data_IF_852076024903
#
_entry.id   IF_852076024903
#
_cell.length_a   1.000
_cell.length_b   1.000
_cell.length_c   1.000
_cell.angle_alpha   90.00
_cell.angle_beta   90.00
_cell.angle_gamma   90.00
#
_symmetry.space_group_name_H-M   'P 1'
#
loop_
_entity.id
_entity.type
_entity.pdbx_description
1 polymer ?
#
# COMPACT_ATOMS: atom_id res chain seq x y z
N UNK A 1 -22.16 17.94 4.23
CA UNK A 1 -22.20 18.05 2.68
C UNK A 1 -20.72 17.31 2.28
N UNK A 2 -20.77 16.04 1.90
CA UNK A 2 -19.67 15.11 1.91
C UNK A 2 -18.66 15.93 0.38
N UNK A 3 -17.03 16.34 0.81
CA UNK A 3 -16.48 16.55 0.25
C UNK A 3 -16.42 15.66 -0.86
N UNK A 4 -16.45 16.24 -2.20
CA UNK A 4 -16.00 15.03 -3.72
C UNK A 4 -14.74 14.32 -3.24
N UNK A 5 -14.81 13.40 -4.12
CA UNK A 5 -13.27 12.55 -3.54
C UNK A 5 -12.73 12.82 -5.12
N UNK A 6 -11.41 12.90 -4.80
CA UNK A 6 -10.71 13.71 -5.92
C UNK A 6 -10.54 12.84 -6.66
N UNK A 7 -10.35 13.03 -8.16
CA UNK A 7 -10.17 12.42 -9.36
C UNK A 7 -8.94 12.04 -9.77
N UNK A 8 -8.65 10.90 -10.03
CA UNK A 8 -6.81 10.63 -9.90
C UNK A 8 -6.80 9.23 -9.56
N UNK A 9 -5.62 9.00 -10.08
CA UNK A 9 -5.27 7.04 -9.84
C UNK A 9 -4.61 7.17 -8.33
N UNK A 10 -4.70 6.15 -7.23
CA UNK A 10 -3.77 6.21 -6.00
C UNK A 10 -2.83 4.92 -6.00
N UNK A 11 -2.10 5.13 -5.03
CA UNK A 11 -1.15 3.94 -5.13
C UNK A 11 -1.12 3.32 -3.51
N UNK A 12 -0.91 1.73 -3.67
CA UNK A 12 -0.98 1.35 -1.74
C UNK A 12 0.13 0.61 -2.26
N UNK A 13 1.20 0.67 -0.74
CA UNK A 13 2.20 -0.03 -0.51
C UNK A 13 2.19 -1.10 0.22
N UNK A 14 2.67 -2.13 0.68
CA UNK A 14 2.68 -3.28 1.50
C UNK A 14 4.33 -3.51 1.52
N UNK A 15 5.45 -2.74 2.49
CA UNK A 15 6.46 -2.42 2.76
C UNK A 15 7.10 -4.02 3.72
N UNK A 16 7.56 -4.62 2.65
CA UNK A 16 8.70 -5.98 3.19
C UNK A 16 10.08 -5.65 3.08
N UNK A 17 10.53 -6.21 4.36
CA UNK A 17 11.96 -5.99 4.38
C UNK A 17 12.94 -6.35 2.85
N UNK A 18 12.60 -7.46 1.93
CA UNK A 18 12.95 -8.26 0.97
C UNK A 18 11.80 -7.39 -0.23
N UNK A 19 11.14 -7.15 -0.23
CA UNK A 19 9.86 -6.73 -1.04
C UNK A 19 9.01 -6.38 -0.82
N UNK A 20 8.26 -5.70 -1.80
CA UNK A 20 7.37 -4.00 -1.83
C UNK A 20 6.34 -4.65 -2.83
N UNK A 21 4.69 -4.90 -2.27
CA UNK A 21 4.08 -4.83 -2.84
C UNK A 21 3.32 -3.57 -3.34
N UNK A 22 2.95 -3.54 -4.80
CA UNK A 22 2.33 -2.42 -4.96
C UNK A 22 0.24 -2.38 -6.10
N UNK A 23 0.13 -1.44 -5.68
CA UNK A 23 -1.29 -1.46 -6.34
C UNK A 23 -1.69 -0.55 -6.72
N UNK A 24 -2.59 -0.15 -7.82
CA UNK A 24 -2.85 0.79 -7.75
C UNK A 24 -4.47 0.95 -8.32
N UNK A 25 -5.24 2.27 -8.13
CA UNK A 25 -6.62 2.35 -8.64
C UNK A 25 -6.74 2.95 -9.51
N UNK A 26 -7.86 3.15 -10.72
CA UNK A 26 -8.12 3.84 -11.50
C UNK A 26 -8.34 5.26 -10.80
N UNK A 27 -8.42 5.68 -12.44
CA UNK A 27 -8.99 7.20 -11.77
C UNK A 27 -10.33 7.82 -11.15
N UNK A 28 -11.12 6.61 -10.82
CA UNK A 28 -12.45 7.03 -10.71
C UNK A 28 -12.76 6.42 -9.29
N UNK A 29 -11.36 5.99 -8.73
CA UNK A 29 -11.34 4.93 -7.38
C UNK A 29 -12.46 4.06 -7.32
N UNK A 30 -12.49 3.54 -8.61
CA UNK A 30 -13.41 1.92 -8.83
C UNK A 30 -13.20 1.17 -8.12
N UNK A 31 -11.64 0.92 -8.83
CA UNK A 31 -10.98 -0.32 -9.11
C UNK A 31 -9.81 -0.39 -8.54
N UNK A 32 -9.49 -1.09 -7.71
CA UNK A 32 -7.53 -1.51 -7.68
C UNK A 32 -7.47 -3.09 -8.14
N UNK A 33 -5.97 -2.54 -8.66
CA UNK A 33 -5.68 -3.81 -9.08
C UNK A 33 -3.83 -3.90 -8.86
N UNK A 34 -3.30 -4.94 -8.46
CA UNK A 34 -2.10 -5.21 -8.30
C UNK A 34 -1.50 -4.73 -9.88
N UNK A 35 -0.32 -3.85 -9.46
CA UNK A 35 0.73 -3.41 -10.37
C UNK A 35 1.77 -3.84 -10.17
N UNK A 36 2.81 -4.22 -9.07
CA UNK A 36 4.00 -5.02 -9.18
C UNK A 36 4.24 -5.38 -7.86
N UNK A 37 5.31 -6.35 -7.54
CA UNK A 37 6.00 -6.46 -6.75
C UNK A 37 7.69 -6.04 -7.32
N UNK A 38 8.19 -4.96 -6.44
CA UNK A 38 9.32 -4.60 -6.56
C UNK A 38 10.27 -5.26 -5.16
N UNK A 39 11.71 -5.28 -5.64
CA UNK A 39 12.61 -5.73 -4.83
C UNK A 39 13.16 -4.22 -3.67
N UNK A 40 13.46 -4.84 -2.79
CA UNK A 40 13.75 -3.84 -2.09
C UNK A 40 15.45 -3.86 -1.79
N UNK A 41 16.09 -3.00 -2.43
CA UNK A 41 17.32 -2.92 -2.47
C UNK A 41 17.97 -1.93 -3.07
N UNK A 42 19.02 -1.32 -3.43
CA UNK A 42 19.87 -0.23 -3.74
C UNK A 42 18.75 0.42 -4.35
N UNK A 43 18.13 -0.32 -5.47
CA UNK A 43 17.59 0.56 -6.66
C UNK A 43 15.90 0.87 -6.30
N UNK A 44 16.10 0.88 -5.04
CA UNK A 44 14.50 1.08 -4.61
C UNK A 44 14.01 2.29 -4.91
N UNK A 45 15.16 3.27 -4.73
CA UNK A 45 14.30 4.51 -5.09
C UNK A 45 13.81 5.42 -6.67
N UNK A 46 15.27 4.57 -7.15
CA UNK A 46 14.44 4.48 -8.29
C UNK A 46 13.44 3.64 -9.40
N UNK A 47 12.98 2.64 -8.76
CA UNK A 47 11.68 1.75 -9.48
C UNK A 47 10.98 2.86 -8.89
N UNK A 48 10.92 3.77 -7.47
CA UNK A 48 9.71 4.36 -6.51
C UNK A 48 9.50 5.31 -7.68
N UNK A 49 10.29 6.61 -8.56
CA UNK A 49 10.06 7.22 -8.89
C UNK A 49 9.97 6.81 -10.13
N UNK A 50 10.42 5.63 -10.52
CA UNK A 50 9.88 5.50 -12.06
C UNK A 50 7.88 5.31 -11.97
N UNK A 51 7.44 4.32 -10.78
CA UNK A 51 6.49 4.16 -10.75
C UNK A 51 5.28 5.53 -10.28
N UNK A 52 5.75 6.22 -9.68
CA UNK A 52 5.13 7.42 -9.28
C UNK A 52 5.08 8.34 -10.74
N UNK A 53 6.13 8.47 -11.68
CA UNK A 53 6.17 9.18 -12.80
C UNK A 53 5.13 8.52 -13.68
N UNK A 54 5.07 6.99 -13.75
CA UNK A 54 3.81 6.55 -14.48
C UNK A 54 2.36 6.36 -14.15
N UNK A 55 2.50 6.86 -12.56
CA UNK A 55 0.79 6.58 -12.23
C UNK A 55 0.79 8.20 -11.81
N UNK A 56 1.00 9.08 -11.18
CA UNK A 56 0.85 10.32 -10.83
C UNK A 56 -0.29 10.26 -10.02
N UNK A 57 0.03 9.90 -8.63
CA UNK A 57 -0.82 9.43 -7.88
C UNK A 57 -1.44 10.96 -7.12
N UNK A 58 -2.91 10.56 -6.64
CA UNK A 58 -3.35 11.69 -5.92
C UNK A 58 -3.44 11.55 -4.29
N UNK A 59 -2.70 10.50 -3.97
CA UNK A 59 -2.13 9.99 -2.47
C UNK A 59 -1.63 8.66 -2.53
N UNK A 60 -1.25 8.75 -1.48
CA UNK A 60 -0.21 7.12 -1.79
C UNK A 60 -0.82 6.48 -0.52
N UNK A 61 -0.78 5.50 -0.12
CA UNK A 61 -1.12 4.57 1.36
C UNK A 61 -0.20 3.73 1.70
N UNK A 62 0.44 3.85 2.66
CA UNK A 62 1.77 2.36 2.84
C UNK A 62 0.96 1.89 4.39
N UNK A 63 1.10 0.27 3.96
CA UNK A 63 0.23 -0.56 5.23
C UNK A 63 1.82 -0.15 6.28
N UNK A 64 1.24 0.27 7.64
CA UNK A 64 1.65 0.38 8.95
C UNK A 64 1.68 -1.05 9.53
N UNK A 65 2.94 -1.97 9.60
CA UNK A 65 2.80 -3.29 10.47
C UNK A 65 2.94 -3.01 12.00
N UNK A 66 1.51 -2.95 12.47
CA UNK A 66 1.77 -2.67 14.12
C UNK A 66 1.38 -4.20 15.15
N UNK A 67 2.03 -4.60 16.07
CA UNK A 67 2.30 -5.44 17.03
C UNK A 67 0.90 -5.25 17.73
N UNK A 68 0.16 -6.93 17.56
CA UNK A 68 -1.12 -7.02 17.97
C UNK A 68 -0.74 -6.18 19.82
N UNK A 69 0.03 -6.08 20.27
CA UNK A 69 0.21 -5.57 21.72
C UNK A 69 0.53 -3.53 21.73
N UNK A 70 0.16 -3.44 20.43
CA UNK A 70 0.06 -2.16 20.69
C UNK A 70 1.24 -1.83 20.08
N UNK A 71 2.52 -1.74 20.64
CA UNK A 71 3.85 -1.64 20.34
C UNK A 71 4.71 -1.28 19.36
N UNK A 72 5.11 -0.60 19.44
CA UNK A 72 5.97 0.02 18.50
C UNK A 72 6.83 -1.32 17.73
N UNK A 73 7.48 -1.48 16.65
CA UNK A 73 8.43 -2.59 16.45
C UNK A 73 9.74 -2.35 15.27
N UNK A 74 10.54 -2.91 15.09
CA UNK A 74 11.92 -2.79 14.20
C UNK A 74 10.92 -2.72 12.79
N UNK A 75 9.92 -2.97 12.79
CA UNK A 75 9.06 -2.95 11.22
C UNK A 75 8.40 -1.78 11.28
N UNK A 76 8.01 -1.08 11.88
CA UNK A 76 7.10 0.36 12.21
C UNK A 76 8.38 1.12 11.86
N UNK A 77 9.94 0.87 12.32
CA UNK A 77 10.37 1.65 12.04
C UNK A 77 10.85 1.90 10.59
N UNK A 78 10.94 1.11 9.96
CA UNK A 78 11.11 0.28 8.43
C UNK A 78 10.19 1.06 7.86
N UNK A 79 9.15 1.07 8.42
CA UNK A 79 7.78 1.14 7.73
C UNK A 79 8.21 3.34 7.31
N UNK A 80 8.52 3.58 8.71
CA UNK A 80 8.45 4.90 8.46
C UNK A 80 9.74 5.41 7.86
N UNK A 81 10.39 4.77 7.65
CA UNK A 81 11.62 4.61 6.82
C UNK A 81 11.73 5.02 5.44
N UNK A 82 10.90 4.08 5.29
CA UNK A 82 10.29 3.98 3.54
C UNK A 82 9.43 4.77 3.20
N UNK A 83 8.35 5.62 4.63
CA UNK A 83 7.58 6.52 4.05
C UNK A 83 7.99 7.46 3.92
N UNK A 84 9.45 7.76 4.59
CA UNK A 84 10.24 9.16 4.16
C UNK A 84 10.78 8.91 3.17
N UNK A 85 11.73 7.91 2.85
CA UNK A 85 11.59 7.65 1.04
C UNK A 85 10.82 7.94 0.68
N UNK A 86 9.34 7.58 0.27
CA UNK A 86 8.57 8.30 -0.48
C UNK A 86 8.39 9.72 -0.74
N UNK A 87 8.31 10.19 1.22
CA UNK A 87 8.01 11.80 0.66
C UNK A 87 9.25 12.46 0.04
N UNK A 88 10.18 12.07 0.07
CA UNK A 88 11.70 12.45 -0.62
C UNK A 88 11.74 12.84 -2.21
N UNK A 89 10.43 11.93 -2.88
CA UNK A 89 10.14 11.52 -4.28
C UNK A 89 8.76 12.13 -4.41
N UNK A 90 7.87 12.37 -3.67
CA UNK A 90 6.68 12.55 -3.58
C UNK A 90 6.16 14.04 -2.33
N UNK A 91 5.14 14.70 -3.46
CA UNK A 91 4.59 16.10 -2.31
C UNK A 91 3.59 15.94 -1.76
N UNK A 92 2.40 15.22 -2.50
CA UNK A 92 1.08 15.03 -2.19
C UNK A 92 0.58 14.14 -0.76
N UNK A 93 -0.26 13.97 -0.56
CA UNK A 93 -0.66 13.31 0.91
C UNK A 93 -0.01 11.97 0.86
N UNK A 94 0.65 11.18 2.11
CA UNK A 94 0.44 10.03 2.16
C UNK A 94 0.42 9.46 3.83
N UNK A 95 -0.20 8.65 3.40
CA UNK A 95 -1.26 7.82 5.24
C UNK A 95 -0.70 6.63 5.31
N UNK A 96 -0.21 6.47 6.52
CA UNK A 96 0.21 4.95 7.22
C UNK A 96 -1.24 4.37 7.59
N UNK A 97 -1.58 3.11 7.16
CA UNK A 97 -2.65 2.08 7.68
C UNK A 97 -2.50 0.95 8.33
N UNK A 98 -3.19 0.72 8.75
CA UNK A 98 -3.48 -0.64 9.92
C UNK A 98 -3.12 -1.99 8.99
N UNK A 99 -1.85 -1.99 8.40
CA UNK A 99 -1.80 -3.78 7.68
C UNK A 99 -2.42 -5.11 8.71
N UNK A 100 -2.62 -5.02 10.07
CA UNK A 100 -3.41 -6.18 10.52
C UNK A 100 -4.35 -6.86 9.61
N UNK A 101 -5.42 -5.68 9.16
CA UNK A 101 -6.73 -6.05 8.89
C UNK A 101 -6.88 -6.42 7.69
N UNK A 102 -5.95 -6.20 6.62
CA UNK A 102 -5.99 -6.74 5.10
C UNK A 102 -5.14 -7.90 4.89
N UNK A 103 -4.05 -8.05 5.69
CA UNK A 103 -3.00 -9.43 6.20
C UNK A 103 -4.00 -10.97 5.98
N UNK A 104 -4.81 -11.06 6.38
CA UNK A 104 -5.60 -12.33 7.16
C UNK A 104 -6.52 -12.50 5.59
N UNK A 105 -6.94 -11.57 4.84
CA UNK A 105 -7.72 -11.31 3.88
C UNK A 105 -7.01 -12.09 2.52
N UNK A 106 -5.73 -11.57 2.77
CA UNK A 106 -4.76 -11.71 1.53
C UNK A 106 -4.53 -13.11 1.58
N UNK A 107 -4.11 -14.02 2.46
CA UNK A 107 -4.06 -15.31 2.85
C UNK A 107 -5.29 -16.11 2.68
N UNK A 108 -6.50 -15.64 3.30
CA UNK A 108 -7.41 -16.21 2.35
C UNK A 108 -7.77 -16.55 0.83
N UNK A 109 -7.51 -15.45 0.05
CA UNK A 109 -7.12 -15.39 -1.30
C UNK A 109 -6.71 -16.09 -2.27
N UNK A 110 -5.08 -16.24 -1.08
CA UNK A 110 -4.26 -17.22 -1.87
C UNK A 110 -4.71 -18.43 -2.00
N UNK A 111 -5.44 -19.20 -0.59
CA UNK A 111 -5.69 -20.66 -0.53
C UNK A 111 -6.71 -20.59 -1.30
N UNK A 112 -7.49 -19.80 -1.80
CA UNK A 112 -8.90 -20.17 -3.21
C UNK A 112 -8.22 -20.31 -4.32
N UNK A 113 -6.66 -19.07 -4.42
CA UNK A 113 -6.37 -19.24 -5.91
C UNK A 113 -5.02 -20.59 -5.98
N UNK A 114 -5.04 -21.09 -5.19
CA UNK A 114 -3.76 -22.47 -5.18
C UNK A 114 -2.98 -22.21 -5.94
N UNK A 115 -2.38 -21.42 -5.30
CA UNK A 115 -0.91 -20.86 -5.79
C UNK A 115 0.60 -21.31 -5.34
N UNK A 116 1.07 -22.36 -5.85
CA UNK A 116 2.59 -22.67 -5.38
C UNK A 116 3.29 -21.56 -4.43
N UNK A 117 3.79 -22.41 -3.13
CA UNK A 117 4.43 -21.56 -2.37
C UNK A 117 5.43 -20.46 -3.00
N UNK A 118 6.44 -20.98 -3.95
CA UNK A 118 7.08 -19.73 -4.21
C UNK A 118 6.65 -18.50 -5.01
N UNK A 119 5.40 -18.62 -5.87
CA UNK A 119 4.59 -17.53 -6.85
C UNK A 119 3.91 -17.08 -5.51
N UNK A 120 3.40 -17.39 -4.49
CA UNK A 120 2.75 -17.04 -3.66
C UNK A 120 2.91 -15.77 -2.80
N UNK A 121 4.41 -15.64 -2.66
CA UNK A 121 5.20 -14.84 -1.71
C UNK A 121 4.88 -13.43 -3.26
N UNK A 122 5.29 -13.08 -3.87
CA UNK A 122 5.09 -12.06 -5.07
C UNK A 122 3.23 -11.80 -4.94
N UNK A 123 2.60 -13.06 -5.05
CA UNK A 123 1.34 -12.47 -4.77
C UNK A 123 0.92 -11.90 -3.63
N UNK A 124 1.27 -12.24 -2.62
CA UNK A 124 0.64 -12.28 -1.04
C UNK A 124 1.10 -10.59 -1.00
N UNK A 125 1.98 -10.43 -1.51
CA UNK A 125 2.53 -8.97 -0.95
C UNK A 125 1.51 -7.85 -1.96
N UNK A 126 1.24 -8.14 -3.52
CA UNK A 126 0.38 -7.80 -4.18
C UNK A 126 -0.98 -7.62 -3.60
N UNK A 127 -1.44 -8.67 -3.41
CA UNK A 127 -2.72 -9.07 -2.72
C UNK A 127 -2.81 -8.10 -1.26
N UNK A 128 -1.90 -7.95 -1.05
CA UNK A 128 -1.65 -7.05 0.72
C UNK A 128 -1.77 -5.75 0.32
N UNK A 129 -1.23 -5.31 -0.70
CA UNK A 129 -1.38 -4.04 -0.98
C UNK A 129 -2.74 -3.49 -1.52
N UNK A 130 -3.02 -4.46 -2.15
CA UNK A 130 -4.38 -4.42 -2.62
C UNK A 130 -5.66 -4.05 -2.03
N UNK A 131 -5.54 -4.36 -0.97
CA UNK A 131 -6.45 -4.71 0.34
C UNK A 131 -5.97 -3.48 0.73
N UNK A 132 -4.72 -3.21 1.43
CA UNK A 132 -4.74 -1.46 1.97
C UNK A 132 -5.11 -0.65 1.00
N UNK A 133 -5.31 -0.45 -0.22
CA UNK A 133 -5.48 0.73 -0.98
C UNK A 133 -6.89 0.48 -0.89
N UNK A 134 -7.48 -0.80 -1.10
CA UNK A 134 -8.97 -0.67 -0.95
C UNK A 134 -9.73 -0.51 0.48
N UNK A 135 -9.14 -1.11 1.67
CA UNK A 135 -9.38 -0.29 3.02
C UNK A 135 -9.46 1.32 2.74
N UNK A 136 -8.35 2.37 2.16
CA UNK A 136 -8.27 3.45 1.90
C UNK A 136 -9.55 4.30 1.19
N UNK A 137 -9.72 3.03 0.25
CA UNK A 137 -10.87 3.95 -0.95
C UNK A 137 -12.05 3.63 0.00
N UNK A 138 -12.52 2.98 0.61
CA UNK A 138 -13.70 2.94 1.63
C UNK A 138 -13.05 3.55 2.47
N UNK A 139 -12.99 4.12 3.16
CA UNK A 139 -12.61 4.87 4.15
C UNK A 139 -12.53 6.40 3.53
N UNK A 140 -12.26 6.39 2.46
CA UNK A 140 -12.13 7.99 1.86
C UNK A 140 -13.48 8.12 1.26
N UNK A 141 -14.34 7.27 0.98
CA UNK A 141 -15.66 7.13 0.21
C UNK A 141 -16.88 7.29 1.70
N UNK A 142 -16.54 6.83 2.63
CA UNK A 142 -17.59 7.03 3.90
C UNK A 142 -17.38 7.83 4.70
N UNK A 143 -16.45 8.79 4.29
CA UNK A 143 -15.88 10.01 4.65
C UNK A 143 -15.32 9.62 5.97
N UNK A 144 -14.40 8.64 6.59
CA UNK A 144 -13.88 8.06 7.28
C UNK A 144 -12.34 8.43 7.66
N UNK A 145 -11.20 8.40 7.80
CA UNK A 145 -10.10 9.00 8.20
C UNK A 145 -8.99 7.36 7.48
N UNK A 146 -8.81 7.79 6.30
CA UNK A 146 -7.83 7.05 5.79
C UNK A 146 -6.83 6.28 6.64
N UNK A 147 -6.29 6.97 7.36
CA UNK A 147 -5.07 6.59 8.07
C UNK A 147 -4.46 7.60 8.59
N UNK A 148 -3.37 7.72 9.46
CA UNK A 148 -2.65 8.34 9.87
C UNK A 148 -1.57 9.38 9.39
N UNK A 149 -1.72 10.30 8.95
CA UNK A 149 -0.86 11.41 7.94
C UNK A 149 0.24 11.65 8.20
N UNK A 150 1.12 11.07 7.21
CA UNK A 150 2.61 10.54 7.41
C UNK A 150 3.43 12.42 6.82
#
# INVERSE_FOLDING_TARGET
MKTPIAQGRRIGFDYGEKRIGVATSDSESILVSPHATINNDADLSLKIGEILNDVQPVYIVIGNPKHLSGADSSKSDEAASFAALVRSLYEGPIYLVDERLSTQISYAQMREAGKSARDSKSVIDQIAAVNILETALLNEKSNTSIGTRF
#
